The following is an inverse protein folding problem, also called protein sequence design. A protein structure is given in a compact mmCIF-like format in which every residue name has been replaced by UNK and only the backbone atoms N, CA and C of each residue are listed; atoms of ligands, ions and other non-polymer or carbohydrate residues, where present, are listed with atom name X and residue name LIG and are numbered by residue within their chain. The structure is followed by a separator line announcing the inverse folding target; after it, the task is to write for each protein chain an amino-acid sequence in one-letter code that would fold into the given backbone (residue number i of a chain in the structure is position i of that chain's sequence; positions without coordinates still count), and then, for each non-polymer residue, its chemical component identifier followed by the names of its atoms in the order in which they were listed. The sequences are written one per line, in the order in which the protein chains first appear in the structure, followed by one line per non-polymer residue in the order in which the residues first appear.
data_IF_341842503772
#
_entry.id   IF_341842503772
#
_cell.length_a   1.000
_cell.length_b   1.000
_cell.length_c   1.000
_cell.angle_alpha   90.00
_cell.angle_beta   90.00
_cell.angle_gamma   90.00
#
_symmetry.space_group_name_H-M   'P 1'
#
loop_
_entity.id
_entity.type
_entity.pdbx_description
1 polymer ?
#
# COMPACT_ATOMS: atom_id res chain seq x y z
N UNK A 1 24.23 -1.73 38.84
CA UNK A 1 22.73 -2.02 38.67
C UNK A 1 21.38 -1.14 38.09
N UNK A 2 21.80 0.13 37.77
CA UNK A 2 21.36 1.27 36.94
C UNK A 2 20.93 1.07 35.58
N UNK A 3 21.92 0.70 34.82
CA UNK A 3 22.35 0.41 33.39
C UNK A 3 21.13 -0.50 32.59
N UNK A 4 21.00 -1.75 33.33
CA UNK A 4 20.22 -2.52 32.75
C UNK A 4 18.72 -2.27 32.40
N UNK A 5 18.21 -1.22 33.58
CA UNK A 5 16.83 -0.93 32.97
C UNK A 5 17.06 0.03 31.88
N UNK A 6 17.65 1.04 31.57
CA UNK A 6 17.47 1.82 30.01
C UNK A 6 17.49 0.73 29.07
N UNK A 7 18.19 -0.43 28.65
CA UNK A 7 17.83 -0.84 27.69
C UNK A 7 16.56 -1.63 27.29
N UNK A 8 16.14 -1.71 28.47
CA UNK A 8 14.67 -2.62 28.41
C UNK A 8 13.91 -1.76 28.58
N UNK A 9 13.63 -0.17 28.07
CA UNK A 9 12.72 0.50 27.87
C UNK A 9 12.71 0.88 26.19
N UNK A 10 13.63 0.87 25.38
CA UNK A 10 13.96 0.89 23.90
C UNK A 10 13.20 -0.61 23.04
N UNK A 11 12.87 -0.96 23.99
CA UNK A 11 12.26 -2.21 23.08
C UNK A 11 10.62 -2.28 22.86
N UNK A 12 9.83 -1.23 23.32
CA UNK A 12 8.44 -0.93 23.16
C UNK A 12 8.30 0.28 22.51
N UNK A 13 8.60 0.51 21.06
CA UNK A 13 8.08 1.25 20.30
C UNK A 13 6.93 0.42 20.17
N UNK A 14 5.48 1.02 20.16
CA UNK A 14 4.48 0.46 20.26
C UNK A 14 4.52 0.57 18.53
N UNK A 15 4.58 -0.28 17.81
CA UNK A 15 4.44 -0.42 16.26
C UNK A 15 2.55 0.01 15.56
N UNK A 16 2.82 0.44 14.78
CA UNK A 16 1.55 1.00 14.62
C UNK A 16 1.21 -0.40 13.86
N UNK A 17 -0.73 -0.21 13.71
CA UNK A 17 -1.25 -0.98 13.21
C UNK A 17 -2.62 -0.33 12.41
N UNK A 18 -3.17 -0.99 11.21
CA UNK A 18 -4.35 -0.67 10.95
C UNK A 18 -5.08 -1.75 10.91
N UNK A 19 -6.54 -1.76 11.95
CA UNK A 19 -7.08 -2.82 11.84
C UNK A 19 -8.47 -2.29 11.25
N UNK A 20 -8.85 -3.51 10.29
CA UNK A 20 -10.60 -3.27 9.57
C UNK A 20 -11.59 -4.84 10.55
N UNK A 21 -12.72 -3.92 11.38
CA UNK A 21 -13.33 -5.27 11.72
C UNK A 21 -14.70 -5.06 11.48
N UNK A 22 -14.80 -6.67 10.61
CA UNK A 22 -16.47 -6.74 10.51
C UNK A 22 -17.35 -5.59 9.56
N UNK A 23 -16.44 -5.07 8.29
CA UNK A 23 -16.45 -4.32 7.28
C UNK A 23 -17.90 -5.06 6.06
N UNK A 24 -18.66 -4.45 6.13
CA UNK A 24 -19.70 -4.41 4.94
C UNK A 24 -20.12 -3.33 4.19
N UNK A 25 -20.19 -3.81 3.10
CA UNK A 25 -20.52 -2.82 1.97
C UNK A 25 -21.73 -2.73 1.17
N UNK A 26 -22.51 -2.08 0.82
CA UNK A 26 -23.94 -3.21 0.01
C UNK A 26 -23.91 -1.59 -1.03
N UNK A 27 -24.54 -2.41 -2.26
CA UNK A 27 -24.73 -1.07 -3.56
C UNK A 27 -26.09 -1.36 -3.86
N UNK A 28 -26.99 -0.62 -3.57
CA UNK A 28 -28.19 -0.98 -3.96
C UNK A 28 -28.85 -2.29 -3.42
N UNK A 29 -28.65 -3.25 -4.01
CA UNK A 29 -29.30 -4.78 -3.39
C UNK A 29 -27.93 -5.49 -3.42
N UNK A 30 -26.87 -5.61 -4.07
CA UNK A 30 -25.84 -6.82 -3.83
C UNK A 30 -24.53 -5.62 -2.43
N UNK A 31 -24.33 -6.89 -2.00
CA UNK A 31 -23.09 -7.14 -0.86
C UNK A 31 -22.07 -7.27 -1.27
N UNK A 32 -21.38 -6.25 -1.81
CA UNK A 32 -19.90 -6.33 -2.21
C UNK A 32 -18.85 -6.27 -1.57
N UNK A 33 -18.92 -6.26 0.00
CA UNK A 33 -18.15 -6.92 1.13
C UNK A 33 -18.96 -7.34 2.27
N UNK A 34 -18.83 -8.20 2.96
CA UNK A 34 -19.48 -8.98 3.99
C UNK A 34 -18.62 -9.30 4.77
N UNK A 35 -18.56 -9.24 6.14
CA UNK A 35 -18.39 -9.23 7.16
C UNK A 35 -16.23 -9.59 7.15
N UNK A 36 -16.09 -8.52 6.45
CA UNK A 36 -14.53 -8.51 6.29
C UNK A 36 -13.32 -7.79 7.62
N UNK A 37 -12.43 -8.64 7.95
CA UNK A 37 -11.95 -8.72 9.09
C UNK A 37 -10.38 -8.32 8.35
N UNK A 38 -9.55 -7.41 8.28
CA UNK A 38 -8.24 -7.80 7.94
C UNK A 38 -7.37 -6.62 8.95
N UNK A 39 -6.08 -6.44 9.25
CA UNK A 39 -5.13 -6.12 9.47
C UNK A 39 -3.49 -5.49 8.93
N UNK A 40 -3.11 -4.70 9.10
CA UNK A 40 -1.91 -4.73 8.78
C UNK A 40 -0.50 -4.02 9.97
N UNK A 41 0.36 -4.37 10.01
CA UNK A 41 1.52 -3.62 10.92
C UNK A 41 2.34 -3.02 10.47
N UNK A 42 3.10 -1.72 11.02
CA UNK A 42 3.95 -1.04 10.34
C UNK A 42 5.40 -1.96 10.05
N UNK A 43 6.07 -1.64 9.11
CA UNK A 43 7.09 -2.60 8.65
C UNK A 43 7.05 -3.91 7.67
N UNK A 44 5.39 -4.12 7.63
CA UNK A 44 5.07 -5.03 6.90
C UNK A 44 4.05 -5.05 5.51
N UNK A 45 4.31 -5.94 5.04
CA UNK A 45 3.57 -6.02 3.39
C UNK A 45 2.48 -6.70 3.21
N UNK A 46 1.32 -6.36 2.93
CA UNK A 46 0.29 -7.26 3.10
C UNK A 46 -0.38 -7.50 1.29
N UNK A 47 -0.88 -8.54 1.26
CA UNK A 47 -1.48 -8.68 -0.20
C UNK A 47 -3.36 -8.55 0.50
N UNK A 48 -4.28 -8.18 -0.69
CA UNK A 48 -5.25 -8.38 -0.78
C UNK A 48 -5.55 -8.51 -2.21
N UNK A 49 -6.04 -10.05 -2.43
CA UNK A 49 -5.70 -11.09 -3.38
C UNK A 49 -7.49 -11.19 -3.80
N UNK A 50 -7.56 -12.10 -5.41
CA UNK A 50 -9.17 -12.36 -5.76
C UNK A 50 -9.46 -12.09 -7.42
N UNK A 51 -10.46 -12.65 -7.33
CA UNK A 51 -10.94 -12.46 -8.57
C UNK A 51 -11.67 -11.29 -8.89
N UNK A 52 -11.82 -10.77 -10.44
CA UNK A 52 -12.22 -9.21 -10.54
C UNK A 52 -13.96 -9.35 -9.91
N UNK A 53 -14.34 -8.37 -9.04
CA UNK A 53 -15.22 -8.05 -8.54
C UNK A 53 -15.84 -8.55 -7.19
N UNK A 54 -14.77 -9.13 -6.45
CA UNK A 54 -14.53 -10.27 -4.81
C UNK A 54 -14.60 -8.95 -4.32
N UNK A 55 -14.55 -7.66 -4.20
CA UNK A 55 -14.61 -6.70 -3.43
C UNK A 55 -13.57 -6.60 -2.66
N UNK A 56 -12.20 -6.79 -3.35
CA UNK A 56 -10.82 -5.80 -3.16
C UNK A 56 -10.68 -4.52 -3.49
N UNK A 57 -11.15 -4.02 -3.70
CA UNK A 57 -10.69 -2.11 -4.37
C UNK A 57 -11.88 -1.73 -3.56
N UNK A 58 -13.16 -2.33 -3.05
CA UNK A 58 -14.27 -1.90 -2.14
C UNK A 58 -13.51 -1.91 -0.39
N UNK A 59 -13.02 -3.11 -0.15
CA UNK A 59 -12.42 -3.03 0.96
C UNK A 59 -11.45 -2.29 1.33
N UNK A 60 -10.49 -2.07 0.07
CA UNK A 60 -9.29 -0.91 0.27
C UNK A 60 -9.87 0.34 0.41
N UNK A 61 -10.95 0.89 -0.33
CA UNK A 61 -11.47 2.15 -0.43
C UNK A 61 -11.82 2.80 0.87
N UNK A 62 -12.63 1.65 1.31
CA UNK A 62 -12.98 1.41 2.86
C UNK A 62 -12.20 2.10 4.16
N UNK A 63 -10.80 1.49 3.88
CA UNK A 63 -9.78 1.47 4.89
C UNK A 63 -8.99 2.64 4.67
N UNK A 64 -9.25 3.25 3.50
CA UNK A 64 -8.42 4.16 2.97
C UNK A 64 -9.43 5.45 3.55
N UNK A 65 -10.47 5.44 3.38
CA UNK A 65 -11.65 6.09 3.69
C UNK A 65 -12.05 7.08 2.20
N UNK A 66 -12.46 6.48 1.42
CA UNK A 66 -12.70 7.10 -0.10
C UNK A 66 -14.41 6.49 -0.30
N UNK A 67 -14.39 5.17 0.30
CA UNK A 67 -15.88 4.51 0.73
C UNK A 67 -15.72 4.45 2.10
N UNK A 68 -17.35 4.89 2.47
CA UNK A 68 -17.93 4.58 3.65
C UNK A 68 -18.18 3.28 3.55
N UNK A 69 -17.89 2.56 4.75
CA UNK A 69 -18.46 1.24 5.38
C UNK A 69 -20.67 1.17 5.29
N UNK A 70 -21.18 0.40 5.49
CA UNK A 70 -22.62 0.18 5.82
C UNK A 70 -22.46 -0.03 7.93
N UNK A 71 -21.40 -1.13 7.53
CA UNK A 71 -20.95 -1.85 9.47
C UNK A 71 -19.48 -1.89 9.26
N UNK A 72 -19.33 -2.13 10.24
CA UNK A 72 -17.92 -2.39 10.91
C UNK A 72 -16.95 -1.16 10.92
N UNK A 73 -15.71 -1.27 11.57
CA UNK A 73 -15.02 0.26 12.17
C UNK A 73 -13.55 -0.33 11.19
N UNK A 74 -13.02 0.75 11.44
CA UNK A 74 -11.38 0.81 10.89
C UNK A 74 -11.10 1.85 12.07
N UNK A 75 -9.53 1.17 12.34
CA UNK A 75 -9.13 1.53 13.23
C UNK A 75 -7.78 1.75 12.72
N UNK A 76 -6.94 2.84 13.33
CA UNK A 76 -5.47 3.11 13.30
C UNK A 76 -4.93 2.99 14.99
N UNK A 77 -4.20 2.15 15.32
CA UNK A 77 -3.77 1.46 16.52
C UNK A 77 -5.35 1.88 17.42
N UNK A 78 -5.26 2.40 18.60
CA UNK A 78 -6.59 2.38 19.17
C UNK A 78 -7.89 3.65 18.79
N UNK A 79 -7.28 4.25 17.99
CA UNK A 79 -8.25 5.22 17.42
C UNK A 79 -8.84 4.80 16.56
N UNK A 80 -10.25 5.24 16.56
CA UNK A 80 -11.39 4.61 15.26
C UNK A 80 -11.68 5.75 14.52
N UNK A 81 -10.84 5.45 13.03
CA UNK A 81 -10.72 6.17 11.91
C UNK A 81 -12.32 6.40 10.93
N UNK A 82 -13.21 5.36 11.35
CA UNK A 82 -14.07 4.63 10.32
C UNK A 82 -15.05 6.05 9.57
N UNK A 83 -15.46 7.28 10.23
CA UNK A 83 -15.95 8.30 9.96
C UNK A 83 -14.70 9.10 9.53
N UNK A 84 -13.71 9.16 9.57
CA UNK A 84 -12.37 10.02 9.04
C UNK A 84 -12.18 10.17 7.44
N UNK A 85 -12.39 11.13 6.55
CA UNK A 85 -12.00 11.36 5.39
C UNK A 85 -10.71 11.30 4.96
N UNK A 86 -10.30 10.47 3.63
CA UNK A 86 -9.24 10.10 3.28
C UNK A 86 -8.08 11.10 3.40
N UNK A 87 -8.20 12.68 2.96
CA UNK A 87 -7.56 13.57 3.91
C UNK A 87 -7.19 13.83 5.24
N UNK A 88 -8.08 13.34 6.13
CA UNK A 88 -7.64 13.41 7.66
C UNK A 88 -6.53 11.85 8.40
N UNK A 89 -6.91 11.00 7.33
CA UNK A 89 -6.03 9.49 7.07
C UNK A 89 -5.34 9.92 7.00
N UNK A 90 -4.73 10.97 6.02
CA UNK A 90 -3.27 11.03 5.52
C UNK A 90 -2.96 11.76 6.61
N UNK A 91 -2.98 12.19 6.63
CA UNK A 91 -2.28 13.80 8.06
C UNK A 91 -1.82 12.38 9.13
N UNK A 92 -2.53 11.52 9.11
CA UNK A 92 -2.23 10.10 10.48
C UNK A 92 -1.47 9.28 9.90
N UNK A 93 -0.61 9.92 8.88
CA UNK A 93 0.14 8.80 8.14
C UNK A 93 -0.24 7.61 7.28
N UNK A 94 -0.83 7.91 6.78
CA UNK A 94 -1.89 6.58 5.53
C UNK A 94 -1.65 7.47 4.33
N UNK A 95 -0.52 6.87 3.49
CA UNK A 95 -0.47 7.39 2.07
C UNK A 95 -1.03 6.79 1.07
N UNK A 96 -1.39 7.04 -0.09
CA UNK A 96 -2.52 6.13 -1.05
C UNK A 96 -1.54 6.64 -2.74
N UNK A 97 -1.89 5.25 -3.28
CA UNK A 97 -1.34 5.40 -4.86
C UNK A 97 -2.75 4.74 -5.24
N UNK A 98 -3.12 5.59 -6.06
CA UNK A 98 -4.42 5.22 -6.69
C UNK A 98 -3.91 4.63 -7.99
N UNK A 99 -4.84 3.60 -8.68
CA UNK A 99 -4.71 2.74 -9.93
C UNK A 99 -4.62 3.61 -10.67
N UNK A 100 -5.44 4.60 -11.38
CA UNK A 100 -5.99 5.62 -12.29
C UNK A 100 -4.12 6.90 -11.63
N UNK A 101 -3.42 7.20 -12.80
CA UNK A 101 -2.63 7.90 -12.73
C UNK A 101 -3.02 9.42 -12.09
N UNK A 102 -2.26 10.07 -11.21
CA UNK A 102 -2.67 11.22 -10.44
C UNK A 102 -1.38 12.31 -10.36
N UNK A 103 -0.80 12.14 -11.31
CA UNK A 103 0.46 13.20 -11.92
C UNK A 103 0.00 14.23 -12.29
N UNK A 104 0.48 15.63 -11.49
CA UNK A 104 -0.07 16.82 -12.48
C UNK A 104 0.89 16.93 -13.72
N UNK A 105 0.08 16.48 -14.65
CA UNK A 105 0.69 16.20 -16.20
C UNK A 105 1.64 17.13 -16.36
N UNK A 106 1.51 19.13 -16.35
CA UNK A 106 1.78 20.06 -16.68
C UNK A 106 2.75 20.78 -16.23
N UNK A 107 2.99 19.93 -14.35
CA UNK A 107 3.92 20.41 -13.95
C UNK A 107 5.23 19.75 -13.93
N UNK A 108 6.44 20.28 -13.69
CA UNK A 108 7.93 19.40 -13.63
C UNK A 108 7.90 18.42 -13.01
N UNK A 109 8.59 17.77 -12.53
CA UNK A 109 8.95 16.71 -11.89
C UNK A 109 8.77 17.14 -10.35
N UNK A 110 9.89 18.17 -10.12
CA UNK A 110 9.87 18.51 -8.83
C UNK A 110 8.51 19.48 -8.45
N UNK A 111 8.05 19.97 -9.13
CA UNK A 111 6.55 20.94 -8.57
C UNK A 111 5.75 20.09 -8.64
N UNK A 112 5.55 18.59 -8.60
CA UNK A 112 4.57 17.66 -8.75
C UNK A 112 4.84 17.27 -7.32
N UNK A 113 6.27 17.07 -6.77
CA UNK A 113 6.54 16.61 -5.39
C UNK A 113 6.32 17.92 -4.50
N UNK A 114 6.38 19.28 -4.94
CA UNK A 114 6.53 20.64 -4.25
C UNK A 114 5.10 20.67 -3.93
N UNK A 115 4.18 20.69 -4.62
CA UNK A 115 2.92 21.10 -4.44
C UNK A 115 2.24 19.78 -3.42
N UNK A 116 3.13 18.66 -2.85
CA UNK A 116 2.57 18.48 -1.94
C UNK A 116 3.37 18.39 -0.92
N UNK A 117 4.65 19.33 -0.78
CA UNK A 117 5.28 19.56 0.43
C UNK A 117 4.74 20.71 0.66
N UNK A 118 4.31 21.90 -0.14
CA UNK A 118 3.72 22.74 0.33
C UNK A 118 2.48 22.33 1.03
N UNK A 119 1.54 21.43 1.04
CA UNK A 119 0.10 21.26 2.15
C UNK A 119 0.98 21.03 3.48
N UNK A 120 1.98 20.87 3.50
CA UNK A 120 2.66 20.30 5.11
C UNK A 120 3.03 21.94 5.64
N UNK A 121 2.72 21.64 6.85
CA UNK A 121 3.08 23.01 7.44
C UNK A 121 5.04 22.58 8.53
N UNK A 122 5.49 23.16 7.26
CA UNK A 122 7.04 22.59 7.51
C UNK A 122 7.69 23.90 6.46
N UNK A 123 8.75 24.31 7.06
CA UNK A 123 9.88 25.14 6.64
C UNK A 123 10.03 25.81 4.66
N UNK A 124 10.10 26.29 4.28
CA UNK A 124 10.29 26.07 2.90
C UNK A 124 11.91 25.73 3.09
N UNK A 125 12.80 25.72 3.90
CA UNK A 125 14.04 25.20 4.35
C UNK A 125 13.95 23.67 4.25
N UNK A 126 13.48 23.21 5.05
CA UNK A 126 12.81 21.57 5.06
C UNK A 126 11.83 20.86 3.79
N UNK A 127 11.26 21.84 2.81
CA UNK A 127 10.55 21.83 1.48
C UNK A 127 11.79 21.36 1.17
N UNK A 128 12.85 22.54 0.78
CA UNK A 128 13.85 21.70 -0.21
C UNK A 128 14.87 20.81 0.19
N UNK A 129 15.14 20.47 1.54
CA UNK A 129 15.48 19.09 1.80
C UNK A 129 15.17 17.68 1.31
N UNK A 130 13.56 17.76 1.96
CA UNK A 130 13.04 16.67 1.38
C UNK A 130 12.55 16.48 0.02
N UNK A 131 12.53 17.48 -0.99
CA UNK A 131 12.24 17.56 -2.41
C UNK A 131 13.75 17.06 -2.79
N UNK A 132 14.63 17.17 -2.38
CA UNK A 132 15.62 16.82 -2.73
C UNK A 132 16.45 15.22 -2.67
N UNK A 133 15.78 14.83 -1.19
CA UNK A 133 16.05 13.73 -0.88
C UNK A 133 15.33 12.58 -1.44
N UNK A 134 13.61 13.24 -1.49
CA UNK A 134 12.36 12.19 -2.31
C UNK A 134 13.02 12.10 -3.68
N UNK A 135 13.68 12.81 -4.36
CA UNK A 135 13.86 12.94 -6.05
C UNK A 135 15.30 11.95 -5.93
N UNK A 136 16.26 12.06 -5.24
CA UNK A 136 17.05 11.20 -4.80
C UNK A 136 17.32 10.01 -4.66
N UNK A 137 16.21 9.58 -3.48
CA UNK A 137 15.63 8.20 -3.34
C UNK A 137 15.32 7.19 -4.27
N UNK A 138 14.31 7.80 -5.39
CA UNK A 138 13.58 6.89 -6.81
C UNK A 138 14.40 7.50 -7.95
N UNK A 139 16.00 8.34 -7.68
CA UNK A 139 16.37 8.09 -9.21
C UNK A 139 15.93 9.46 -10.42
N UNK A 140 14.88 10.38 -9.94
CA UNK A 140 14.03 11.36 -10.34
C UNK A 140 15.02 12.49 -9.95
N UNK A 141 16.57 12.75 -10.11
CA UNK A 141 16.83 13.72 -9.60
C UNK A 141 17.19 14.48 -11.03
N UNK A 142 17.91 13.78 -11.86
CA UNK A 142 17.80 13.94 -13.53
C UNK A 142 17.06 14.30 -14.36
N UNK A 143 15.63 14.24 -13.60
CA UNK A 143 14.66 14.58 -14.39
C UNK A 143 13.61 15.64 -13.78
N UNK A 144 14.16 16.34 -12.87
CA UNK A 144 13.47 17.18 -12.12
C UNK A 144 13.07 18.31 -12.65
N UNK A 145 13.62 18.85 -14.32
CA UNK A 145 12.97 20.03 -14.40
C UNK A 145 12.38 19.57 -15.41
N UNK A 146 12.16 18.58 -16.36
CA UNK A 146 11.33 17.86 -17.16
C UNK A 146 9.87 17.78 -16.68
N UNK A 147 9.21 17.56 -17.71
CA UNK A 147 7.44 18.32 -17.49
C UNK A 147 7.29 16.27 -17.23
N UNK A 148 6.13 16.58 -16.40
CA UNK A 148 5.40 14.74 -15.83
C UNK A 148 5.05 14.15 -17.18
N UNK A 149 3.94 14.94 -18.30
CA UNK A 149 3.51 14.28 -18.99
C UNK A 149 4.86 13.57 -20.30
N UNK A 150 5.86 14.38 -20.02
CA UNK A 150 6.97 13.41 -21.28
C UNK A 150 8.06 12.25 -20.29
N UNK A 151 7.44 11.73 -19.48
CA UNK A 151 8.18 10.99 -18.57
C UNK A 151 7.01 9.59 -19.25
N UNK A 152 8.70 8.36 -18.83
CA UNK A 152 7.85 7.01 -19.17
C UNK A 152 6.85 6.40 -18.28
N UNK A 153 6.43 5.24 -18.61
CA UNK A 153 5.41 4.33 -17.67
C UNK A 153 6.09 4.52 -16.66
N UNK A 154 7.34 3.83 -16.15
CA UNK A 154 7.93 3.79 -15.17
C UNK A 154 8.47 4.98 -14.34
N UNK A 155 9.04 5.84 -14.79
CA UNK A 155 9.53 7.39 -14.02
C UNK A 155 8.25 7.45 -13.60
N UNK A 156 6.81 7.78 -14.56
CA UNK A 156 6.05 8.58 -13.80
C UNK A 156 5.34 7.45 -12.09
N UNK A 157 5.20 5.85 -12.90
CA UNK A 157 5.24 5.68 -11.28
C UNK A 157 5.90 6.03 -9.98
N UNK A 158 7.59 5.71 -10.51
CA UNK A 158 8.11 6.41 -9.27
C UNK A 158 8.05 7.83 -8.78
N UNK A 159 7.96 8.87 -9.87
CA UNK A 159 6.81 10.03 -9.48
C UNK A 159 5.70 10.08 -8.33
N UNK A 160 4.96 9.33 -8.85
CA UNK A 160 3.69 9.13 -7.91
C UNK A 160 3.93 8.55 -6.67
N UNK A 161 4.91 7.51 -6.28
CA UNK A 161 5.42 6.68 -5.10
C UNK A 161 6.06 8.04 -4.42
N UNK A 162 7.13 8.61 -5.26
CA UNK A 162 7.54 9.93 -4.24
C UNK A 162 6.52 10.81 -3.82
N UNK A 163 5.26 11.18 -4.66
CA UNK A 163 4.36 11.96 -4.07
C UNK A 163 3.71 11.44 -3.02
N UNK A 164 3.95 10.03 -2.92
CA UNK A 164 2.73 9.35 -1.60
C UNK A 164 4.15 9.62 -0.67
N UNK A 165 5.33 9.27 -0.97
CA UNK A 165 6.38 9.40 0.43
C UNK A 165 6.93 10.68 1.12
N UNK A 166 6.60 11.52 0.46
CA UNK A 166 7.28 12.98 0.91
C UNK A 166 6.51 12.90 1.84
N UNK A 167 5.32 12.81 2.13
CA UNK A 167 4.69 13.14 3.53
C UNK A 167 5.25 12.13 4.69
N UNK A 168 5.86 11.34 4.42
CA UNK A 168 6.64 10.44 5.50
C UNK A 168 5.66 9.63 6.38
N UNK A 169 4.90 8.48 5.61
CA UNK A 169 3.76 8.49 5.94
C UNK A 169 4.08 6.91 6.75
N UNK A 170 3.31 6.48 7.89
CA UNK A 170 3.73 5.08 8.27
C UNK A 170 3.22 4.05 7.59
N UNK A 171 1.69 4.20 6.77
CA UNK A 171 1.34 3.08 5.88
C UNK A 171 0.84 4.22 4.79
N UNK A 172 1.68 2.76 3.55
CA UNK A 172 1.30 3.37 2.14
C UNK A 172 0.06 2.00 1.34
N UNK A 173 -0.74 2.79 1.10
CA UNK A 173 -1.57 1.65 0.14
C UNK A 173 -1.81 1.96 -1.19
N UNK A 174 -1.41 0.95 -1.82
CA UNK A 174 -1.50 0.55 -3.29
C UNK A 174 -2.09 -0.09 -4.14
N UNK A 175 -2.85 0.68 -4.84
CA UNK A 175 -4.03 0.13 -5.48
C UNK A 175 -3.41 -0.50 -6.53
N UNK A 176 -3.27 -1.52 -7.56
CA UNK A 176 -3.02 -2.12 -8.43
C UNK A 176 -1.81 -1.54 -9.23
N UNK A 177 -0.49 -1.72 -8.20
CA UNK A 177 0.67 -1.21 -9.02
C UNK A 177 1.49 -2.01 -9.82
N UNK A 178 1.04 -2.95 -10.12
CA UNK A 178 1.54 -4.14 -11.17
C UNK A 178 0.49 -3.65 -12.65
N UNK A 179 -0.50 -2.91 -12.35
CA UNK A 179 -1.51 -3.20 -13.71
C UNK A 179 -0.72 -1.90 -14.65
N UNK A 180 -0.52 -2.49 -16.20
CA UNK A 180 -0.61 -1.64 -17.02
C UNK A 180 1.11 -1.54 -17.21
N UNK A 181 1.78 -2.24 -16.57
CA UNK A 181 3.51 -1.77 -16.56
C UNK A 181 4.33 -2.78 -17.27
N UNK A 182 5.62 -2.63 -17.76
CA UNK A 182 6.17 -3.50 -17.88
C UNK A 182 7.15 -4.41 -17.37
N UNK A 183 7.86 -5.73 -17.43
CA UNK A 183 8.22 -6.43 -16.49
C UNK A 183 9.48 -5.70 -15.40
N UNK A 184 9.99 -4.78 -16.26
CA UNK A 184 11.28 -4.40 -15.68
C UNK A 184 11.03 -3.43 -14.71
N UNK A 185 9.68 -3.05 -15.29
CA UNK A 185 8.99 -1.15 -14.23
C UNK A 185 8.33 -2.32 -12.91
N UNK A 186 7.97 -3.90 -12.70
CA UNK A 186 7.33 -4.55 -12.04
C UNK A 186 8.44 -4.79 -10.80
N UNK A 187 9.93 -5.01 -11.56
CA UNK A 187 10.85 -5.41 -10.64
C UNK A 187 11.76 -3.97 -9.62
N UNK A 188 11.07 -2.86 -10.35
CA UNK A 188 11.94 -1.62 -9.73
C UNK A 188 10.67 -1.26 -8.76
N UNK A 189 9.62 -1.37 -8.95
CA UNK A 189 8.16 -1.42 -7.87
C UNK A 189 8.47 -1.75 -6.53
N UNK A 190 9.14 -3.69 -7.01
CA UNK A 190 9.34 -4.83 -6.30
C UNK A 190 9.93 -4.00 -5.28
N UNK A 191 11.44 -3.73 -5.79
CA UNK A 191 12.72 -3.01 -5.23
C UNK A 191 12.25 -1.96 -4.51
N UNK A 192 11.37 -1.17 -4.24
CA UNK A 192 10.79 0.17 -4.06
C UNK A 192 9.98 -0.24 -2.61
N UNK A 193 9.16 -1.38 -2.97
CA UNK A 193 8.60 -1.77 -1.96
C UNK A 193 9.36 -2.65 -0.86
N UNK A 194 10.03 -2.93 -0.86
CA UNK A 194 11.00 -4.15 -0.16
C UNK A 194 11.77 -3.16 0.62
N UNK A 195 12.44 -2.00 -0.19
CA UNK A 195 12.60 -0.77 0.96
C UNK A 195 12.20 -0.02 2.03
N UNK A 196 10.85 0.05 1.29
CA UNK A 196 9.45 0.67 1.86
C UNK A 196 9.26 -0.09 3.11
N UNK A 197 9.63 -1.40 2.86
CA UNK A 197 9.16 -1.88 4.39
C UNK A 197 10.64 -2.13 5.83
N UNK A 198 12.05 -2.27 4.66
CA UNK A 198 13.16 -1.99 5.35
C UNK A 198 13.37 -0.52 5.99
N UNK A 199 12.13 -0.20 5.89
CA UNK A 199 12.19 1.46 6.38
C UNK A 199 11.00 1.16 7.52
N UNK A 200 10.47 0.32 7.91
CA UNK A 200 9.56 -0.02 8.87
C UNK A 200 8.32 1.30 8.65
N UNK A 201 7.64 0.80 7.18
CA UNK A 201 6.21 1.31 6.50
C UNK A 201 5.74 0.18 5.92
N UNK A 202 4.46 0.19 6.85
CA UNK A 202 3.90 -0.96 6.52
C UNK A 202 3.11 -0.26 4.99
N UNK A 203 3.29 -1.65 4.09
CA UNK A 203 2.86 -1.43 2.36
C UNK A 203 1.56 -2.29 2.55
N UNK A 204 0.14 -1.88 1.85
CA UNK A 204 -1.10 -3.00 2.00
C UNK A 204 -1.09 -2.65 0.05
N UNK A 205 -1.26 -3.92 -0.43
CA UNK A 205 -1.26 -3.81 -2.50
C UNK A 205 -2.50 -4.50 -2.15
N UNK A 206 -3.29 -3.92 -3.40
CA UNK A 206 -4.18 -4.75 -4.06
C UNK A 206 -3.73 -4.92 -5.47
N UNK A 207 -3.53 -6.36 -6.15
CA UNK A 207 -3.56 -6.51 -6.98
C UNK A 207 -4.15 -7.92 -8.51
N UNK A 208 -4.22 -7.52 -9.40
CA UNK A 208 -4.58 -8.55 -10.26
C UNK A 208 -3.23 -9.69 -10.31
N UNK A 209 -2.08 -8.81 -10.11
CA UNK A 209 -0.89 -9.91 -10.78
C UNK A 209 -0.60 -11.08 -9.60
N UNK A 210 -1.02 -12.19 -9.15
CA UNK A 210 -1.22 -12.70 -8.28
C UNK A 210 0.92 -13.15 -8.10
N UNK A 211 1.23 -13.96 -9.07
CA UNK A 211 2.71 -14.36 -8.74
C UNK A 211 3.47 -12.89 -8.31
N UNK A 212 3.42 -11.48 -9.01
CA UNK A 212 4.45 -10.71 -8.79
C UNK A 212 3.70 -10.24 -7.52
N UNK A 213 2.27 -9.94 -6.70
CA UNK A 213 2.14 -9.38 -5.53
C UNK A 213 2.90 -10.84 -3.93
N UNK A 214 2.76 -11.94 -4.58
CA UNK A 214 3.03 -13.10 -3.80
C UNK A 214 4.36 -13.45 -3.56
N UNK A 215 5.12 -12.76 -4.48
CA UNK A 215 6.57 -12.70 -4.22
C UNK A 215 7.57 -11.87 -3.34
N UNK A 216 6.74 -10.43 -2.99
CA UNK A 216 6.99 -9.89 -2.15
C UNK A 216 6.29 -9.13 -0.79
N UNK A 217 4.97 -10.03 -0.62
CA UNK A 217 4.17 -9.59 0.68
C UNK A 217 4.74 -10.44 1.57
N UNK A 218 4.60 -10.57 2.98
CA UNK A 218 5.19 -11.09 3.97
C UNK A 218 3.89 -11.94 4.15
N UNK A 219 2.18 -11.62 4.18
CA UNK A 219 1.27 -12.62 4.21
C UNK A 219 0.07 -11.75 3.28
N UNK A 220 -0.79 -12.33 2.48
CA UNK A 220 -2.17 -12.24 2.48
C UNK A 220 -3.53 -12.40 2.50
N UNK A 221 -4.35 -11.31 1.61
CA UNK A 221 -5.88 -12.16 2.08
C UNK A 221 -5.95 -12.14 0.78
N UNK A 222 -6.96 -13.64 0.39
CA UNK A 222 -7.93 -14.35 -0.12
C UNK A 222 -9.45 -13.63 -0.19
N UNK A 223 -9.97 -12.70 -0.55
CA UNK A 223 -10.96 -12.49 -0.99
C UNK A 223 -12.55 -12.78 -1.95
N UNK A 224 -13.07 -13.65 -1.83
CA UNK A 224 -13.96 -14.01 -2.64
C UNK A 224 -15.51 -13.59 -2.26
N UNK A 225 -16.21 -13.06 -3.20
CA UNK A 225 -17.31 -13.42 -3.30
C UNK A 225 -17.88 -12.03 -1.65
N UNK A 226 -17.28 -11.24 -1.51
CA UNK A 226 -16.68 -10.03 -0.71
C UNK A 226 -16.34 -10.55 0.78
N UNK A 227 -15.99 -11.96 0.58
CA UNK A 227 -15.16 -12.38 2.27
C UNK A 227 -13.79 -13.11 1.80
N UNK A 228 -13.22 -12.63 2.94
CA UNK A 228 -11.86 -13.41 3.17
C UNK A 228 -11.82 -15.24 3.25
N UNK A 229 -11.63 -15.64 1.98
CA UNK A 229 -11.66 -17.29 1.97
C UNK A 229 -10.11 -17.83 3.10
N UNK A 230 -9.29 -17.27 2.65
CA UNK A 230 -7.86 -17.65 3.24
C UNK A 230 -7.25 -16.74 3.88
N UNK A 231 -6.39 -16.73 4.65
CA UNK A 231 -5.55 -15.49 5.21
C UNK A 231 -3.93 -16.41 5.69
N UNK A 232 -2.72 -15.88 4.92
CA UNK A 232 -1.52 -16.32 4.99
C UNK A 232 -0.18 -16.04 4.33
N UNK A 233 0.85 -16.16 4.46
CA UNK A 233 2.24 -16.21 3.98
C UNK A 233 2.21 -17.22 2.47
N UNK A 234 2.66 -16.50 1.63
CA UNK A 234 2.50 -16.70 0.13
C UNK A 234 2.65 -18.43 -0.05
N UNK A 235 3.66 -19.04 0.85
CA UNK A 235 3.91 -20.58 0.79
C UNK A 235 2.37 -21.00 1.39
N UNK A 236 1.79 -20.89 2.44
CA UNK A 236 0.14 -21.33 2.85
C UNK A 236 -0.26 -21.04 2.02
N UNK A 237 -0.42 -19.79 1.29
CA UNK A 237 -1.34 -19.72 0.47
C UNK A 237 -1.30 -20.64 -1.20
N UNK A 238 -0.20 -20.54 -1.68
CA UNK A 238 0.11 -21.43 -2.60
C UNK A 238 -0.33 -23.24 -2.50
N UNK A 239 -0.42 -23.49 -1.55
CA UNK A 239 -0.42 -24.89 -1.08
C UNK A 239 -2.30 -25.09 -0.53
N UNK A 240 -2.65 -24.19 -0.18
CA UNK A 240 -4.13 -23.91 -0.05
C UNK A 240 -5.06 -24.38 -0.61
N UNK A 241 -5.82 -25.60 -0.55
CA UNK A 241 -6.70 -26.45 -1.64
C UNK A 241 -7.87 -25.07 -1.97
N UNK A 242 -8.39 -24.71 -0.77
CA UNK A 242 -9.60 -23.36 -1.14
C UNK A 242 -8.80 -22.77 -1.64
N UNK A 243 -7.97 -21.96 -1.55
CA UNK A 243 -7.06 -21.36 -2.60
C UNK A 243 -6.82 -21.73 -4.02
N UNK A 244 -6.82 -22.60 -4.42
CA UNK A 244 -6.52 -23.06 -5.48
C UNK A 244 -7.61 -23.12 -6.50
N UNK A 245 -8.73 -23.60 -5.72
CA UNK A 245 -9.83 -24.10 -5.98
C UNK A 245 -11.05 -23.13 -6.72
N UNK A 246 -11.08 -21.76 -6.20
CA UNK A 246 -11.44 -20.52 -6.12
C UNK A 246 -10.86 -19.54 -6.87
N UNK A 247 -9.49 -19.57 -7.21
CA UNK A 247 -8.71 -18.33 -7.71
C UNK A 247 -7.57 -18.59 -7.66
N UNK A 248 -6.28 -19.46 -7.39
CA UNK A 248 -5.33 -19.39 -8.14
C UNK A 248 -5.20 -20.27 -9.33
N UNK A 249 -6.19 -21.36 -9.32
CA UNK A 249 -6.34 -22.50 -10.20
C UNK A 249 -5.65 -23.82 -9.61
N UNK A 250 -5.69 -24.84 -9.69
CA UNK A 250 -5.35 -26.18 -9.12
C UNK A 250 -3.83 -26.32 -9.77
N UNK A 251 -3.47 -25.88 -10.89
CA UNK A 251 -2.24 -25.69 -11.34
C UNK A 251 -1.55 -24.95 -11.15
N UNK A 252 -1.85 -23.57 -10.28
CA UNK A 252 -0.93 -22.96 -10.01
C UNK A 252 0.33 -23.08 -8.85
N UNK A 253 1.40 -23.13 -9.55
CA UNK A 253 2.75 -23.47 -8.69
C UNK A 253 3.40 -21.87 -9.17
N UNK A 254 3.99 -21.60 -8.24
CA UNK A 254 5.45 -20.66 -8.24
C UNK A 254 6.83 -21.47 -8.44
N UNK A 255 8.10 -21.38 -9.19
CA UNK A 255 9.17 -21.63 -9.54
C UNK A 255 9.96 -21.55 -8.08
N UNK A 256 10.67 -22.75 -7.57
CA UNK A 256 11.87 -22.69 -6.59
C UNK A 256 12.48 -21.48 -6.70
N UNK A 257 12.94 -20.62 -7.50
CA UNK A 257 13.23 -19.22 -7.93
C UNK A 257 12.37 -17.98 -7.19
N UNK A 258 10.94 -18.50 -7.32
CA UNK A 258 10.09 -17.01 -7.06
C UNK A 258 9.78 -17.35 -5.28
N UNK A 259 9.97 -18.48 -5.00
CA UNK A 259 10.23 -18.84 -3.42
C UNK A 259 10.76 -18.19 -2.80
N UNK A 260 12.00 -17.02 -2.69
CA UNK A 260 13.10 -17.52 -2.38
C UNK A 260 13.29 -15.82 -1.90
N UNK A 261 12.30 -15.09 -1.49
CA UNK A 261 12.29 -13.90 -1.20
C UNK A 261 12.20 -13.19 0.13
#
# INVERSE_FOLDING_TARGET
MTEKLSSVRLSLMEMHKIKAQNLVKIYGKRTVVNDLCLEINQGEVVGILGPNGAGKTTSFHMIIGLAKPNKGKVFMDDIEITRKPMYKRARMGMGYLAQAPSIFAKLSVEDNVLAILETLKISRKEQKKRLKEALEELGLSKLAKQKAYTLSGGERRKLEITRALVTNPTFIFMDEPFAGVDPITVADIQDIIGKLRDKDIGVMITDHSVVETLKIVNRAYIIYEGKIIVQGTSLELINNEEAKRLYLGERFSMSPFEQRL
#
